data_IF_031822286436
#
_entry.id   IF_031822286436
#
_cell.length_a   1.000
_cell.length_b   1.000
_cell.length_c   1.000
_cell.angle_alpha   90.00
_cell.angle_beta   90.00
_cell.angle_gamma   90.00
#
_symmetry.space_group_name_H-M   'P 1'
#
loop_
_entity.id
_entity.type
_entity.pdbx_description
1 polymer ?
#
# COMPACT_ATOMS: atom_id res chain seq x y z
N UNK A 1 8.33 -66.60 6.69
CA UNK A 1 8.29 -65.85 6.11
C UNK A 1 7.86 -64.38 6.37
N UNK A 2 9.09 -63.64 6.63
CA UNK A 2 9.21 -62.56 6.83
C UNK A 2 8.23 -61.27 6.26
N UNK A 3 7.27 -60.94 6.12
CA UNK A 3 6.56 -59.83 5.47
C UNK A 3 6.95 -58.73 4.91
N UNK A 4 7.37 -58.29 3.96
CA UNK A 4 8.32 -57.09 3.47
C UNK A 4 7.46 -56.07 3.86
N UNK A 5 7.83 -54.84 4.00
CA UNK A 5 7.28 -53.77 5.28
C UNK A 5 6.85 -52.84 3.70
N UNK A 6 5.74 -52.49 3.52
CA UNK A 6 5.25 -51.35 2.60
C UNK A 6 6.19 -49.70 2.78
N UNK A 7 6.47 -49.71 1.55
CA UNK A 7 7.63 -48.89 1.44
C UNK A 7 6.78 -47.59 1.40
N UNK A 8 5.44 -47.16 1.36
CA UNK A 8 4.78 -46.07 1.65
C UNK A 8 4.45 -45.79 3.40
N UNK A 9 4.44 -47.21 4.11
CA UNK A 9 4.05 -47.14 5.46
C UNK A 9 5.50 -46.61 5.96
N UNK A 10 6.83 -46.84 5.36
CA UNK A 10 7.88 -46.71 6.41
C UNK A 10 8.61 -44.99 5.49
N UNK A 11 7.32 -44.34 4.75
CA UNK A 11 7.76 -43.05 4.12
C UNK A 11 7.00 -42.22 5.11
N UNK A 12 5.89 -42.84 5.71
CA UNK A 12 4.76 -42.02 6.52
C UNK A 12 5.64 -41.67 8.10
N UNK A 13 5.92 -43.00 8.37
CA UNK A 13 6.93 -42.81 9.75
C UNK A 13 8.34 -42.02 10.06
N UNK A 14 8.71 -42.19 8.53
CA UNK A 14 10.17 -41.64 8.19
C UNK A 14 9.54 -39.65 8.68
N UNK A 15 8.78 -39.24 8.02
CA UNK A 15 8.28 -38.10 7.95
C UNK A 15 7.81 -37.37 9.16
N UNK A 16 6.71 -38.41 9.98
CA UNK A 16 6.76 -37.89 11.38
C UNK A 16 7.50 -37.98 12.68
N UNK A 17 8.95 -38.79 12.38
CA UNK A 17 10.16 -38.98 13.15
C UNK A 17 11.02 -37.49 12.31
N UNK A 18 10.68 -37.17 11.60
CA UNK A 18 11.28 -36.01 11.42
C UNK A 18 10.49 -34.42 12.00
N UNK A 19 9.16 -34.55 12.18
CA UNK A 19 8.89 -33.45 12.63
C UNK A 19 8.52 -33.74 14.13
N UNK A 20 8.27 -34.93 14.41
CA UNK A 20 8.11 -34.60 16.11
C UNK A 20 9.40 -35.11 17.05
N UNK A 21 10.58 -34.98 16.41
CA UNK A 21 11.52 -34.64 16.57
C UNK A 21 12.29 -33.19 17.54
N UNK A 22 11.76 -31.54 16.32
CA UNK A 22 11.91 -30.95 16.87
C UNK A 22 10.98 -30.13 17.68
N UNK A 23 9.41 -30.95 17.71
CA UNK A 23 8.55 -30.35 18.88
C UNK A 23 8.91 -30.79 20.01
N UNK A 24 9.54 -32.13 20.02
CA UNK A 24 10.14 -32.52 21.42
C UNK A 24 10.96 -31.53 21.79
N UNK A 25 12.02 -31.25 21.09
CA UNK A 25 12.91 -30.63 21.08
C UNK A 25 12.43 -28.95 21.76
N UNK A 26 11.65 -28.26 21.37
CA UNK A 26 10.71 -27.06 21.70
C UNK A 26 10.36 -27.07 23.23
N UNK A 27 9.47 -28.44 23.20
CA UNK A 27 8.52 -28.55 24.64
C UNK A 27 9.79 -28.66 25.65
N UNK A 28 10.65 -29.45 25.28
CA UNK A 28 11.51 -29.53 26.36
C UNK A 28 12.24 -28.07 27.01
N UNK A 29 12.74 -27.66 25.61
CA UNK A 29 13.14 -26.06 26.04
C UNK A 29 12.23 -24.94 26.62
N UNK A 30 10.81 -25.57 26.13
CA UNK A 30 9.88 -24.53 27.06
C UNK A 30 9.98 -24.68 28.15
N UNK A 31 9.56 -26.15 28.44
CA UNK A 31 9.67 -26.51 29.98
C UNK A 31 10.76 -26.03 31.29
N UNK A 32 12.44 -25.94 30.25
CA UNK A 32 13.14 -25.70 30.94
C UNK A 32 13.59 -24.03 31.30
N UNK A 33 13.10 -23.12 30.09
CA UNK A 33 13.52 -21.88 30.37
C UNK A 33 12.41 -21.48 30.58
N UNK A 34 11.03 -21.86 30.51
CA UNK A 34 9.84 -20.92 31.00
C UNK A 34 9.46 -20.34 29.62
N UNK A 35 8.10 -19.84 30.20
CA UNK A 35 7.24 -18.87 28.73
C UNK A 35 8.12 -17.83 29.08
N UNK A 36 8.58 -16.93 29.98
CA UNK A 36 9.44 -15.84 29.39
C UNK A 36 10.46 -16.00 28.57
N UNK A 37 11.29 -16.87 29.27
CA UNK A 37 12.42 -16.68 28.27
C UNK A 37 12.31 -17.72 26.61
N UNK A 38 11.61 -18.37 26.47
CA UNK A 38 10.84 -18.75 25.05
C UNK A 38 11.00 -17.33 24.21
N UNK A 39 9.73 -16.73 25.09
CA UNK A 39 9.19 -15.13 23.82
C UNK A 39 10.91 -14.46 23.80
N UNK A 40 11.58 -14.65 24.73
CA UNK A 40 12.78 -13.84 24.77
C UNK A 40 14.04 -14.18 23.37
N UNK A 41 14.05 -15.72 23.32
CA UNK A 41 14.84 -16.35 22.56
C UNK A 41 14.22 -16.43 21.03
N UNK A 42 12.55 -16.13 21.33
CA UNK A 42 11.88 -15.65 19.52
C UNK A 42 12.22 -14.39 19.42
N UNK A 43 11.87 -13.44 20.17
CA UNK A 43 12.58 -12.11 19.68
C UNK A 43 14.01 -12.06 19.34
N UNK A 44 14.98 -12.80 19.83
CA UNK A 44 16.73 -12.66 19.57
C UNK A 44 16.39 -13.74 18.38
N UNK A 45 15.77 -14.09 17.89
CA UNK A 45 15.95 -15.15 16.60
C UNK A 45 15.13 -14.19 15.29
N UNK A 46 13.88 -13.78 15.99
CA UNK A 46 13.07 -12.48 14.89
C UNK A 46 14.21 -11.90 14.40
N UNK A 47 14.69 -10.62 15.18
CA UNK A 47 15.85 -9.71 15.08
C UNK A 47 16.87 -9.75 14.59
N UNK A 48 17.19 -11.08 14.77
CA UNK A 48 18.21 -11.22 14.20
C UNK A 48 18.38 -11.82 12.45
N UNK A 49 17.32 -12.68 12.95
CA UNK A 49 17.11 -12.85 11.08
C UNK A 49 16.47 -11.88 10.13
N UNK A 50 15.93 -10.59 10.73
CA UNK A 50 15.71 -9.60 9.81
C UNK A 50 16.80 -8.47 10.11
N UNK A 51 17.77 -7.93 10.68
CA UNK A 51 19.36 -7.79 10.51
C UNK A 51 20.12 -8.57 9.53
N UNK A 52 19.73 -9.68 10.04
CA UNK A 52 20.62 -10.61 8.82
C UNK A 52 20.00 -10.42 7.03
N UNK A 53 18.81 -10.50 7.09
CA UNK A 53 18.09 -9.85 5.49
C UNK A 53 18.50 -8.78 4.93
N UNK A 54 18.32 -7.61 6.01
CA UNK A 54 18.59 -6.15 5.75
C UNK A 54 20.39 -5.88 5.57
N UNK A 55 20.99 -7.02 6.01
CA UNK A 55 22.19 -6.54 6.01
C UNK A 55 22.76 -7.26 4.40
N UNK A 56 22.73 -8.34 4.34
CA UNK A 56 22.39 -9.10 3.02
C UNK A 56 22.11 -8.56 1.71
N UNK A 57 21.04 -7.32 1.58
CA UNK A 57 20.69 -6.80 0.66
C UNK A 57 21.27 -5.61 0.43
N UNK A 58 22.48 -5.10 1.32
CA UNK A 58 23.51 -4.11 1.09
C UNK A 58 24.44 -4.88 0.46
N UNK A 59 24.82 -6.05 -0.03
CA UNK A 59 26.13 -6.44 -0.06
C UNK A 59 26.10 -7.11 -1.98
N UNK A 60 24.73 -7.20 -2.49
CA UNK A 60 24.81 -8.05 -3.63
C UNK A 60 24.39 -6.72 -5.02
N UNK A 61 24.71 -5.61 -4.87
CA UNK A 61 24.92 -4.63 -6.22
C UNK A 61 26.29 -3.95 -6.42
N UNK A 62 27.45 -4.39 -7.29
CA UNK A 62 28.53 -4.49 -7.50
C UNK A 62 28.63 -3.10 -8.79
N UNK A 63 27.17 -2.80 -8.88
CA UNK A 63 26.69 -1.74 -10.10
C UNK A 63 26.66 -0.52 -9.56
N UNK A 64 26.70 -0.09 -8.58
CA UNK A 64 26.72 1.72 -7.39
C UNK A 64 27.92 2.07 -6.91
N UNK A 65 29.12 0.96 -7.43
CA UNK A 65 30.52 1.70 -6.58
C UNK A 65 30.97 2.78 -8.15
N UNK A 66 30.73 2.13 -9.77
CA UNK A 66 31.02 2.50 -10.63
C UNK A 66 30.46 3.84 -11.09
N UNK A 67 28.92 4.02 -10.65
CA UNK A 67 28.27 4.93 -11.10
C UNK A 67 28.61 6.20 -9.73
N UNK A 68 29.45 6.40 -8.29
CA UNK A 68 29.72 7.15 -7.57
C UNK A 68 31.38 7.49 -8.51
N UNK A 69 32.09 6.90 -8.61
CA UNK A 69 33.31 7.02 -9.12
C UNK A 69 33.27 8.00 -10.53
N UNK A 70 31.99 7.58 -11.33
CA UNK A 70 31.57 8.47 -12.35
C UNK A 70 30.91 9.94 -12.04
N UNK A 71 30.41 9.73 -11.13
CA UNK A 71 29.74 11.18 -10.07
C UNK A 71 31.35 11.87 -9.60
N UNK A 72 32.33 11.83 -8.70
CA UNK A 72 33.35 12.46 -8.64
C UNK A 72 34.46 12.55 -10.18
N UNK A 73 34.00 11.60 -11.04
CA UNK A 73 35.49 12.11 -12.44
C UNK A 73 34.49 12.89 -13.20
N UNK A 74 33.45 13.30 -13.08
CA UNK A 74 32.12 13.84 -14.09
C UNK A 74 32.39 15.81 -13.80
N UNK A 75 32.80 15.81 -12.36
CA UNK A 75 32.64 17.05 -11.51
C UNK A 75 33.77 17.70 -11.65
N UNK A 76 34.48 17.77 -12.70
CA UNK A 76 35.95 18.25 -13.47
C UNK A 76 36.10 18.79 -14.39
N UNK A 77 35.08 18.87 -16.27
CA UNK A 77 34.80 18.84 -16.73
C UNK A 77 33.47 20.12 -17.33
N UNK A 78 32.21 19.52 -16.88
CA UNK A 78 31.17 20.43 -16.92
C UNK A 78 30.65 21.97 -16.06
N UNK A 79 31.65 22.86 -16.16
CA UNK A 79 31.20 24.12 -16.58
C UNK A 79 30.91 24.76 -17.25
N UNK A 80 29.96 24.47 -17.78
CA UNK A 80 29.38 26.21 -18.20
C UNK A 80 27.98 25.99 -18.67
N UNK A 81 27.28 24.48 -18.54
CA UNK A 81 25.65 24.46 -19.09
C UNK A 81 24.46 24.06 -18.49
N UNK A 82 24.87 24.07 -17.00
CA UNK A 82 23.87 23.61 -16.20
C UNK A 82 23.42 25.57 -15.14
N UNK A 83 24.26 26.52 -15.22
CA UNK A 83 23.94 27.67 -14.41
C UNK A 83 22.55 28.55 -15.31
N UNK A 84 21.77 27.80 -15.47
CA UNK A 84 20.62 28.70 -16.65
C UNK A 84 19.25 28.09 -15.69
N UNK A 85 19.26 27.52 -14.91
CA UNK A 85 18.06 26.81 -13.73
C UNK A 85 17.84 28.37 -12.73
N UNK A 86 17.65 29.25 -13.17
CA UNK A 86 17.09 30.47 -12.99
C UNK A 86 16.69 30.16 -11.03
N UNK A 87 17.28 31.19 -10.40
CA UNK A 87 17.10 31.74 -8.64
C UNK A 87 15.26 31.20 -8.74
N UNK A 88 14.34 30.27 -8.78
CA UNK A 88 12.97 30.32 -8.70
C UNK A 88 13.08 30.44 -7.16
N UNK A 89 12.45 31.27 -6.95
CA UNK A 89 11.84 31.56 -5.48
C UNK A 89 11.92 30.19 -4.17
N UNK A 90 12.09 29.80 -3.32
CA UNK A 90 12.03 29.14 -2.66
C UNK A 90 10.76 28.73 -2.12
N UNK A 91 9.74 29.85 -2.57
CA UNK A 91 8.55 29.51 -2.58
C UNK A 91 7.46 28.62 -4.28
N UNK A 92 8.15 29.27 -5.22
CA UNK A 92 7.66 28.53 -6.53
C UNK A 92 8.42 27.53 -6.45
N UNK A 93 9.14 26.79 -6.04
CA UNK A 93 9.84 25.44 -5.90
C UNK A 93 8.72 24.56 -5.15
N UNK A 94 8.31 25.08 -3.91
CA UNK A 94 7.30 24.70 -3.42
C UNK A 94 5.87 24.28 -4.02
N UNK A 95 5.19 25.37 -4.73
CA UNK A 95 4.50 25.32 -5.41
C UNK A 95 4.35 24.36 -6.44
N UNK A 96 5.18 24.28 -7.16
CA UNK A 96 5.55 22.96 -8.35
C UNK A 96 5.54 21.57 -7.57
N UNK A 97 6.50 21.41 -6.66
CA UNK A 97 6.26 20.45 -5.57
C UNK A 97 4.67 19.98 -4.88
N UNK A 98 4.35 20.92 -4.93
CA UNK A 98 2.57 20.32 -4.19
C UNK A 98 2.07 20.48 -5.18
N UNK A 99 2.00 20.83 -6.43
CA UNK A 99 1.21 20.75 -7.38
C UNK A 99 1.47 19.19 -8.29
N UNK A 100 2.70 18.57 -8.06
CA UNK A 100 3.03 18.01 -8.92
C UNK A 100 2.86 16.42 -7.56
N UNK A 101 3.26 16.89 -6.48
CA UNK A 101 2.04 15.97 -5.31
C UNK A 101 0.77 15.50 -5.28
N UNK A 102 0.45 16.67 -5.39
CA UNK A 102 -1.27 16.77 -5.51
C UNK A 102 -1.43 15.40 -7.01
N UNK A 103 -0.93 15.80 -7.68
CA UNK A 103 -1.37 15.15 -9.03
C UNK A 103 -0.74 13.78 -9.37
N UNK A 104 0.34 13.61 -9.06
CA UNK A 104 1.06 12.49 -9.03
C UNK A 104 0.27 10.93 -8.84
N UNK A 105 0.11 10.40 -9.49
CA UNK A 105 -0.17 8.56 -8.89
C UNK A 105 0.57 7.94 -8.79
N UNK A 106 1.58 8.28 -8.53
CA UNK A 106 2.77 7.66 -8.10
C UNK A 106 3.60 8.09 -7.28
N UNK A 107 3.48 7.25 -6.04
CA UNK A 107 4.22 7.54 -4.27
C UNK A 107 5.69 7.22 -4.69
N UNK A 108 6.20 8.52 -4.87
CA UNK A 108 7.86 8.21 -4.57
C UNK A 108 8.20 8.82 -3.45
N UNK A 109 9.17 8.76 -3.03
CA UNK A 109 10.28 9.21 -2.09
C UNK A 109 10.68 10.34 -2.88
N UNK A 110 9.98 11.60 -2.43
CA UNK A 110 10.36 12.71 -3.31
C UNK A 110 11.67 12.90 -3.50
N UNK A 111 12.75 12.57 -2.65
CA UNK A 111 13.95 13.12 -2.38
C UNK A 111 14.74 12.27 -3.01
N UNK A 112 14.92 11.03 -3.79
CA UNK A 112 15.78 10.00 -4.44
C UNK A 112 15.37 10.33 -5.93
N UNK A 113 14.27 9.74 -6.01
CA UNK A 113 14.12 9.60 -8.04
C UNK A 113 13.81 10.97 -8.86
N UNK A 114 13.76 12.11 -8.61
CA UNK A 114 13.65 13.49 -9.41
C UNK A 114 14.37 14.42 -8.70
N UNK A 115 15.50 14.15 -8.28
CA UNK A 115 16.29 15.23 -7.68
C UNK A 115 15.69 16.45 -6.90
N UNK A 116 14.61 16.44 -5.45
CA UNK A 116 14.20 17.33 -5.27
C UNK A 116 14.85 17.77 -4.41
N UNK A 117 15.37 18.71 -3.89
CA UNK A 117 16.05 19.51 -2.93
C UNK A 117 14.82 20.00 -1.71
N UNK A 118 14.70 18.73 -0.85
CA UNK A 118 13.82 19.07 0.19
C UNK A 118 14.51 19.85 1.63
N UNK A 119 16.34 20.29 1.73
CA UNK A 119 16.42 20.77 2.16
C UNK A 119 15.81 22.56 1.75
N UNK A 120 15.79 23.48 0.51
CA UNK A 120 15.34 24.16 0.49
C UNK A 120 13.92 24.67 1.09
N UNK A 121 13.09 24.04 1.63
CA UNK A 121 12.48 23.79 2.07
C UNK A 121 11.90 24.30 3.65
N UNK A 122 11.01 25.23 3.88
CA UNK A 122 10.67 25.50 5.29
C UNK A 122 10.53 24.08 6.11
N UNK A 123 10.40 23.88 7.25
CA UNK A 123 9.61 22.22 8.07
C UNK A 123 8.21 22.70 7.73
N UNK A 124 7.36 23.55 7.91
CA UNK A 124 5.91 23.62 7.30
C UNK A 124 5.83 23.17 6.10
N UNK A 125 6.64 23.53 4.97
CA UNK A 125 6.17 22.97 4.10
C UNK A 125 6.93 21.60 3.29
N UNK A 126 7.63 20.89 4.60
CA UNK A 126 7.62 19.54 4.24
C UNK A 126 7.05 18.86 4.87
N UNK A 127 6.13 19.08 5.62
CA UNK A 127 4.96 18.72 6.32
C UNK A 127 4.15 18.31 5.35
N UNK A 128 3.48 19.93 4.98
CA UNK A 128 2.47 19.84 4.24
C UNK A 128 2.55 18.96 2.80
N UNK A 129 3.84 18.66 2.26
CA UNK A 129 4.22 17.75 1.23
C UNK A 129 3.69 16.50 1.65
N UNK A 130 4.71 16.01 2.82
CA UNK A 130 4.16 14.47 3.46
C UNK A 130 2.98 14.29 3.66
N UNK A 131 1.78 15.46 3.84
CA UNK A 131 -0.05 15.24 4.71
C UNK A 131 -0.55 14.69 2.94
N UNK A 132 -0.04 15.65 1.72
CA UNK A 132 -0.39 15.37 0.65
C UNK A 132 -0.23 13.83 -0.18
N UNK A 133 1.46 13.87 0.04
CA UNK A 133 1.64 12.05 -0.32
C UNK A 133 0.92 11.24 0.57
N UNK A 134 0.34 11.17 1.65
CA UNK A 134 -0.42 10.69 2.50
C UNK A 134 -1.61 10.28 1.80
N UNK A 135 -2.38 11.66 1.53
CA UNK A 135 -3.50 11.72 0.82
C UNK A 135 -3.52 10.96 -0.75
N UNK A 136 -2.60 11.30 -1.02
CA UNK A 136 -2.59 10.64 -2.78
C UNK A 136 -2.46 9.33 -2.12
N UNK A 137 -1.55 8.43 -1.97
CA UNK A 137 -1.34 7.11 -1.16
C UNK A 137 -2.21 6.63 -0.85
N UNK A 138 -3.56 7.03 0.26
CA UNK A 138 -4.68 6.35 0.76
C UNK A 138 -5.84 6.42 -0.21
N UNK A 139 -5.64 7.32 -0.97
CA UNK A 139 -6.32 7.26 -2.33
C UNK A 139 -5.94 6.29 -3.17
N UNK A 140 -4.94 5.83 -3.77
CA UNK A 140 -4.72 4.74 -4.66
C UNK A 140 -4.65 3.79 -4.03
N UNK A 141 -4.47 3.48 -2.60
CA UNK A 141 -5.04 2.41 -1.97
C UNK A 141 -6.10 1.93 -1.96
N UNK A 142 -7.32 2.78 -1.49
CA UNK A 142 -8.71 2.65 -1.52
C UNK A 142 -9.34 2.38 -3.16
N UNK A 143 -8.94 2.93 -4.31
CA UNK A 143 -8.84 2.89 -5.34
C UNK A 143 -9.02 1.32 -5.80
N UNK A 144 -8.02 0.77 -5.17
CA UNK A 144 -7.30 -0.55 -6.09
C UNK A 144 -7.65 -1.77 -4.75
N UNK A 145 -7.97 -1.40 -3.64
CA UNK A 145 -8.19 -2.81 -2.72
C UNK A 145 -9.48 -2.95 -2.63
N UNK A 146 -9.50 -4.93 -2.98
CA UNK A 146 -10.61 -5.82 -2.87
C UNK A 146 -11.36 -5.40 -1.52
N UNK A 147 -10.78 -5.03 0.01
CA UNK A 147 -11.18 -5.52 0.91
C UNK A 147 -12.34 -4.06 1.07
N UNK A 148 -13.01 -4.15 1.69
CA UNK A 148 -13.65 -2.90 2.06
C UNK A 148 -13.37 -2.24 3.50
N UNK A 149 -12.90 -2.78 4.33
CA UNK A 149 -12.50 -2.07 5.75
C UNK A 149 -11.34 -1.54 5.32
N UNK A 150 -10.46 -2.03 4.35
CA UNK A 150 -9.10 -0.95 3.85
C UNK A 150 -9.47 0.00 3.37
N UNK A 151 -10.48 -0.10 2.36
CA UNK A 151 -10.85 1.22 1.49
C UNK A 151 -11.41 2.29 2.43
N UNK A 152 -12.50 2.15 3.22
CA UNK A 152 -13.09 2.93 4.12
C UNK A 152 -12.27 3.40 5.04
N UNK A 153 -10.82 2.86 5.59
CA UNK A 153 -9.95 3.37 6.40
C UNK A 153 -9.31 4.22 5.56
N UNK A 154 -8.69 3.97 4.41
CA UNK A 154 -8.06 4.50 3.75
C UNK A 154 -8.44 6.36 3.17
N UNK A 155 -10.01 6.12 2.98
CA UNK A 155 -10.61 6.97 2.72
C UNK A 155 -10.89 8.43 3.78
N UNK A 156 -11.00 7.78 5.02
CA UNK A 156 -10.80 8.19 6.39
C UNK A 156 -9.94 8.98 6.32
N UNK A 157 -8.72 8.55 6.14
CA UNK A 157 -7.22 8.85 6.49
C UNK A 157 -7.39 10.26 5.36
N UNK A 158 -7.44 10.07 4.49
CA UNK A 158 -7.39 11.10 3.67
C UNK A 158 -8.11 12.19 3.47
N UNK A 159 -9.09 12.26 3.75
CA UNK A 159 -10.01 13.05 4.05
C UNK A 159 -9.52 14.24 5.52
N UNK A 160 -8.94 13.39 6.95
CA UNK A 160 -8.63 13.73 8.04
C UNK A 160 -7.45 14.50 7.74
N UNK A 161 -6.76 14.28 6.68
CA UNK A 161 -5.46 15.05 6.35
C UNK A 161 -5.55 15.69 5.05
N UNK A 162 -6.31 16.01 4.47
CA UNK A 162 -6.78 16.90 3.65
C UNK A 162 -7.50 18.04 4.64
N UNK A 163 -8.14 17.92 5.33
CA UNK A 163 -9.34 18.85 6.69
C UNK A 163 -8.03 19.98 7.20
N UNK A 164 -7.26 18.79 7.48
CA UNK A 164 -5.69 19.30 8.25
C UNK A 164 -4.79 20.20 7.48
N UNK A 165 -5.01 19.62 5.83
CA UNK A 165 -3.88 20.73 5.22
C UNK A 165 -4.78 21.91 4.95
N UNK A 166 -5.92 21.82 4.99
CA UNK A 166 -7.00 23.06 4.58
C UNK A 166 -6.78 23.95 5.55
N UNK A 167 -6.88 23.58 6.89
CA UNK A 167 -7.65 24.18 7.87
C UNK A 167 -6.43 24.84 8.83
N UNK A 168 -5.21 24.04 8.86
CA UNK A 168 -3.94 24.10 9.60
C UNK A 168 -2.53 24.50 8.68
N UNK A 169 -2.09 24.93 7.38
CA UNK A 169 -1.51 25.17 6.56
C UNK A 169 -1.90 25.79 5.64
N UNK A 170 -3.06 26.69 5.75
CA UNK A 170 -3.66 27.61 4.85
C UNK A 170 -2.79 28.90 4.68
N UNK A 171 -1.97 29.54 5.51
CA UNK A 171 -0.70 30.29 5.88
C UNK A 171 0.37 30.20 5.02
N UNK A 172 0.83 28.83 4.75
CA UNK A 172 1.93 28.30 3.66
C UNK A 172 1.79 28.35 2.36
N UNK A 173 0.06 28.41 1.71
CA UNK A 173 0.09 28.72 0.31
C UNK A 173 -0.68 29.69 -0.08
N UNK A 174 0.08 30.18 -1.26
CA UNK A 174 -0.74 31.44 -1.59
C UNK A 174 -2.08 30.41 -1.94
N UNK A 175 -2.97 31.44 -1.70
CA UNK A 175 -4.39 31.66 -2.43
C UNK A 175 -4.97 30.69 -3.53
N UNK A 176 -4.50 30.41 -4.41
CA UNK A 176 -4.56 30.63 -5.53
C UNK A 176 -4.17 28.75 -5.58
N UNK A 177 -2.62 28.60 -5.13
CA UNK A 177 -2.25 27.08 -5.08
C UNK A 177 -3.56 26.17 -4.48
N UNK A 178 -3.74 26.85 -3.02
CA UNK A 178 -4.61 25.82 -2.18
C UNK A 178 -5.90 25.42 -2.87
N UNK A 179 -6.61 26.59 -3.95
CA UNK A 179 -7.86 26.18 -4.77
C UNK A 179 -7.20 25.31 -5.29
N UNK A 180 -6.21 25.07 -6.31
CA UNK A 180 -5.89 24.59 -7.01
C UNK A 180 -6.10 22.37 -6.71
N UNK A 181 -4.94 22.68 -5.29
CA UNK A 181 -4.71 21.87 -5.09
C UNK A 181 -5.81 21.04 -4.50
N UNK A 182 -6.14 21.29 -3.98
CA UNK A 182 -8.21 21.10 -3.52
C UNK A 182 -8.92 20.76 -4.73
N UNK A 183 -8.96 21.41 -5.60
CA UNK A 183 -9.59 21.11 -7.42
C UNK A 183 -9.06 19.66 -7.72
N UNK A 184 -7.81 19.43 -7.18
CA UNK A 184 -7.26 18.38 -7.85
C UNK A 184 -7.86 17.38 -6.93
N UNK A 185 -7.72 16.93 -5.43
CA UNK A 185 -8.18 15.91 -4.89
C UNK A 185 -9.44 15.71 -4.40
N UNK A 186 -10.29 16.89 -4.42
CA UNK A 186 -11.50 16.60 -4.49
C UNK A 186 -12.64 16.07 -5.63
N UNK A 187 -11.59 16.79 -7.46
CA UNK A 187 -11.92 15.07 -8.25
C UNK A 187 -11.99 13.61 -8.33
N UNK A 188 -10.47 13.73 -6.76
CA UNK A 188 -9.94 12.29 -7.35
C UNK A 188 -10.50 11.82 -6.02
N UNK A 189 -11.02 12.44 -4.97
CA UNK A 189 -12.10 11.85 -4.26
C UNK A 189 -13.14 11.00 -4.98
N UNK A 190 -13.81 11.73 -5.79
CA UNK A 190 -15.18 11.35 -5.80
C UNK A 190 -14.82 10.28 -6.97
N UNK A 191 -14.31 10.40 -7.76
CA UNK A 191 -13.16 8.65 -8.50
C UNK A 191 -13.25 7.64 -7.51
N UNK A 192 -12.67 7.81 -6.41
CA UNK A 192 -11.89 6.87 -5.27
C UNK A 192 -13.67 6.53 -5.26
N UNK A 193 -14.10 7.00 -3.98
CA UNK A 193 -15.70 6.80 -3.33
C UNK A 193 -16.54 6.31 -4.55
N UNK A 194 -16.47 6.26 -6.02
CA UNK A 194 -16.93 4.93 -6.91
C UNK A 194 -16.00 4.35 -7.24
N UNK A 195 -15.03 3.88 -7.38
CA UNK A 195 -13.63 2.55 -7.36
C UNK A 195 -14.01 1.50 -6.16
N UNK A 196 -14.17 2.38 -4.89
CA UNK A 196 -14.24 1.50 -4.05
C UNK A 196 -14.92 0.38 -3.91
N UNK A 197 -16.48 1.14 -3.96
CA UNK A 197 -17.52 0.34 -4.15
C UNK A 197 -17.33 -1.11 -4.96
N UNK A 198 -17.37 -0.43 -6.21
CA UNK A 198 -16.85 -1.23 -7.40
C UNK A 198 -16.09 -2.57 -7.17
N UNK A 199 -14.92 -1.99 -7.26
CA UNK A 199 -13.88 -3.13 -6.77
C UNK A 199 -13.72 -4.11 -5.60
N UNK A 200 -14.51 -3.67 -4.24
CA UNK A 200 -15.17 -4.71 -3.58
C UNK A 200 -16.17 -5.87 -4.17
N UNK A 201 -17.06 -4.94 -4.54
CA UNK A 201 -18.52 -5.67 -5.21
C UNK A 201 -17.98 -6.59 -6.56
N UNK A 202 -16.95 -6.38 -7.43
CA UNK A 202 -16.53 -7.26 -8.39
C UNK A 202 -15.40 -7.89 -7.26
N UNK A 203 -14.75 -8.11 -6.57
CA UNK A 203 -14.16 -8.84 -5.74
C UNK A 203 -15.08 -10.32 -5.01
N UNK A 204 -16.60 -10.04 -4.94
CA UNK A 204 -17.61 -10.92 -4.28
C UNK A 204 -18.04 -11.18 -5.34
N UNK A 205 -18.15 -10.61 -6.60
CA UNK A 205 -18.77 -11.19 -8.01
C UNK A 205 -17.90 -12.44 -8.40
N UNK A 206 -16.43 -12.06 -8.56
CA UNK A 206 -15.67 -13.16 -9.23
C UNK A 206 -15.42 -14.36 -7.99
N UNK A 207 -15.46 -14.13 -6.84
CA UNK A 207 -16.14 -15.54 -6.17
C UNK A 207 -17.23 -16.18 -5.80
N UNK A 208 -18.38 -15.65 -6.78
CA UNK A 208 -19.73 -15.82 -6.45
C UNK A 208 -19.60 -16.95 -7.88
N UNK A 209 -18.78 -16.52 -8.77
CA UNK A 209 -18.93 -16.89 -10.63
C UNK A 209 -18.02 -18.20 -10.48
N UNK A 210 -17.34 -17.73 -9.34
CA UNK A 210 -16.35 -19.14 -9.56
C UNK A 210 -16.60 -20.68 -8.21
N UNK A 211 -17.55 -20.07 -7.44
CA UNK A 211 -17.71 -21.47 -7.12
C UNK A 211 -19.04 -22.08 -6.85
N UNK A 212 -18.46 -23.24 -6.94
CA UNK A 212 -19.42 -24.77 -7.36
C UNK A 212 -20.94 -24.99 -6.60
N UNK A 213 -20.93 -24.56 -5.21
CA UNK A 213 -21.65 -24.60 -4.73
C UNK A 213 -23.52 -23.24 -4.78
N UNK A 214 -24.23 -23.22 -5.23
CA UNK A 214 -25.53 -22.52 -4.92
C UNK A 214 -25.70 -21.68 -4.07
N UNK A 215 -25.37 -22.08 -2.99
CA UNK A 215 -25.26 -21.48 -1.44
C UNK A 215 -24.16 -20.48 -1.14
N UNK A 216 -22.97 -20.82 -1.91
CA UNK A 216 -21.92 -20.33 -1.87
C UNK A 216 -21.88 -19.17 -2.63
N UNK A 217 -22.20 -19.34 -4.04
CA UNK A 217 -23.23 -18.38 -4.81
C UNK A 217 -23.54 -17.28 -4.56
N UNK A 218 -24.99 -17.70 -3.74
CA UNK A 218 -25.59 -16.83 -3.78
C UNK A 218 -25.53 -15.79 -2.38
N UNK A 219 -24.51 -16.44 -1.32
CA UNK A 219 -23.69 -15.31 -0.13
C UNK A 219 -22.70 -14.58 -1.22
N UNK A 220 -22.35 -14.48 -2.01
CA UNK A 220 -21.24 -13.57 -2.12
C UNK A 220 -22.28 -12.71 -3.66
N UNK A 221 -23.27 -13.31 -4.16
CA UNK A 221 -24.21 -12.40 -4.61
C UNK A 221 -24.65 -11.02 -3.59
N UNK A 222 -25.18 -11.64 -2.83
CA UNK A 222 -25.42 -10.76 -1.55
C UNK A 222 -24.55 -9.73 -1.04
N UNK A 223 -23.47 -10.59 -0.97
CA UNK A 223 -22.54 -9.36 -0.39
C UNK A 223 -22.08 -8.67 -1.66
N UNK A 224 -21.92 -8.86 -2.71
CA UNK A 224 -21.63 -7.96 -4.34
C UNK A 224 -22.85 -6.50 -3.65
N UNK A 225 -24.05 -7.41 -3.99
CA UNK A 225 -25.16 -6.08 -3.81
C UNK A 225 -25.27 -5.11 -2.21
N UNK A 226 -24.94 -5.80 -1.40
CA UNK A 226 -24.89 -5.20 0.46
C UNK A 226 -23.36 -4.03 -0.34
N UNK A 227 -22.44 -4.41 -0.84
CA UNK A 227 -21.55 -3.12 -0.86
C UNK A 227 -22.14 -2.54 -1.95
N UNK A 228 -22.69 -2.69 -3.07
CA UNK A 228 -23.40 -1.68 -4.12
C UNK A 228 -24.70 -0.61 -3.12
N UNK A 229 -25.70 -1.51 -2.63
CA UNK A 229 -26.35 -0.84 -2.01
C UNK A 229 -26.01 0.78 -1.12
N UNK A 230 -24.87 -0.25 -0.18
CA UNK A 230 -23.93 0.96 0.60
C UNK A 230 -23.47 2.15 -0.27
N UNK A 231 -22.82 1.84 -1.50
CA UNK A 231 -22.30 2.75 -2.36
C UNK A 231 -23.30 3.85 -2.95
N UNK A 232 -24.44 3.17 -2.79
CA UNK A 232 -25.56 3.80 -3.28
C UNK A 232 -26.23 5.03 -2.52
N UNK A 233 -25.75 4.47 -1.26
CA UNK A 233 -25.93 5.65 -0.17
C UNK A 233 -25.49 6.78 0.27
N UNK A 234 -23.85 6.80 -0.22
CA UNK A 234 -22.61 7.49 0.05
C UNK A 234 -22.97 8.65 -1.42
N UNK A 235 -23.19 9.55 -0.69
CA UNK A 235 -23.01 11.32 -1.67
C UNK A 235 -22.19 11.65 -2.54
N UNK A 236 -21.23 10.98 -2.30
CA UNK A 236 -19.98 11.32 -3.03
C UNK A 236 -19.89 10.65 -4.60
N UNK A 237 -20.57 9.13 -4.65
CA UNK A 237 -20.21 8.38 -5.29
C UNK A 237 -21.37 8.27 -6.77
N UNK A 238 -20.42 7.83 -7.84
CA UNK A 238 -21.23 8.18 -9.00
C UNK A 238 -22.36 6.46 -9.32
N UNK A 239 -23.43 7.27 -9.06
CA UNK A 239 -25.02 6.46 -8.54
C UNK A 239 -24.91 5.44 -10.17
N UNK A 240 -24.80 6.06 -11.55
CA UNK A 240 -25.41 5.71 -12.42
C UNK A 240 -24.03 3.99 -12.62
N UNK A 241 -22.95 4.47 -12.30
CA UNK A 241 -22.25 3.32 -12.55
C UNK A 241 -22.84 1.95 -11.34
N UNK A 242 -22.65 2.36 -9.93
CA UNK A 242 -23.33 1.60 -9.26
C UNK A 242 -24.32 0.87 -9.17
N UNK A 243 -25.20 1.62 -9.97
CA UNK A 243 -26.50 1.23 -10.68
C UNK A 243 -26.64 -0.04 -11.73
N UNK A 244 -26.04 0.25 -12.42
CA UNK A 244 -25.46 -0.61 -13.63
C UNK A 244 -24.64 -1.61 -13.35
N UNK A 245 -23.92 -2.08 -12.22
CA UNK A 245 -23.36 -3.15 -11.79
C UNK A 245 -24.28 -3.69 -10.97
N UNK A 246 -25.30 -3.38 -10.11
CA UNK A 246 -25.97 -3.78 -9.08
C UNK A 246 -27.44 -4.16 -9.99
N UNK A 247 -27.48 -3.48 -11.39
CA UNK A 247 -28.87 -4.01 -12.29
C UNK A 247 -27.94 -6.11 -13.05
N UNK A 248 -26.59 -5.80 -12.82
CA UNK A 248 -25.81 -6.77 -13.60
C UNK A 248 -26.00 -8.13 -12.39
N UNK A 249 -25.30 -7.91 -11.27
CA UNK A 249 -25.41 -8.50 -10.29
C UNK A 249 -26.75 -9.21 -9.82
N UNK A 250 -28.13 -8.48 -9.88
CA UNK A 250 -29.47 -9.30 -9.79
C UNK A 250 -29.81 -10.15 -11.08
N UNK A 251 -29.66 -9.85 -12.53
CA UNK A 251 -29.44 -10.75 -13.47
C UNK A 251 -28.49 -11.91 -13.50
N UNK A 252 -27.51 -11.69 -12.45
CA UNK A 252 -26.70 -13.09 -12.54
C UNK A 252 -27.38 -14.00 -11.39
N UNK A 253 -27.30 -12.85 -10.44
CA UNK A 253 -28.31 -13.97 -8.86
C UNK A 253 -29.82 -14.73 -9.44
N UNK A 254 -30.41 -14.23 -10.36
CA UNK A 254 -31.71 -14.74 -11.16
C UNK A 254 -31.31 -16.13 -11.59
N UNK A 255 -29.91 -16.11 -12.06
CA UNK A 255 -29.88 -17.45 -13.12
C UNK A 255 -29.19 -19.10 -12.14
N UNK A 256 -29.10 -19.03 -10.98
CA UNK A 256 -28.77 -20.03 -9.95
C UNK A 256 -29.62 -20.79 -9.43
#
# INVERSE_FOLDING_TARGET
MAKKPNTVEALIVSLFAVIALPIILLTWLYETIGSTGFWFLMSFLGFGGMYYLFKKQNKQNPQSQSFVDWLNNGSNNSSSSQQQRTQTSNNDYFEELAIYTASSHVVYELSSDYGWNLSLLTFRQQEVLRSLQIIRESLNISAKTKKQDIAESRLSLAHQLYDEVCNNYSDVFKVDLLTRIKGIIDADLLNVHTEAYLNVANAHLDKALNAKRANTKAKYFGLAKEVLETGLSDPYSDKERIRELLAFNNRLEENI
#
